data_IF_154960672490
#
_entry.id   IF_154960672490
#
_cell.length_a   1.000
_cell.length_b   1.000
_cell.length_c   1.000
_cell.angle_alpha   90.00
_cell.angle_beta   90.00
_cell.angle_gamma   90.00
#
_symmetry.space_group_name_H-M   'P 1'
#
loop_
_entity.id
_entity.type
_entity.pdbx_description
1 polymer ?
#
# COMPACT_ATOMS: atom_id res chain seq x y z
N UNK A 1 -13.48 28.23 -8.53
CA UNK A 1 -13.00 27.44 -10.37
C UNK A 1 -12.28 28.71 -11.00
N UNK A 2 -12.19 29.95 -10.54
CA UNK A 2 -11.23 30.76 -11.33
C UNK A 2 -9.75 31.01 -10.65
N UNK A 3 -9.84 30.69 -9.35
CA UNK A 3 -8.16 30.89 -8.60
C UNK A 3 -7.42 30.01 -9.08
N UNK A 4 -8.07 28.45 -9.37
CA UNK A 4 -7.22 26.88 -9.63
C UNK A 4 -6.57 27.19 -11.31
N UNK A 5 -7.02 28.09 -11.93
CA UNK A 5 -6.44 28.86 -13.36
C UNK A 5 -5.20 29.63 -13.10
N UNK A 6 -5.60 30.88 -11.84
CA UNK A 6 -4.37 31.35 -12.09
C UNK A 6 -3.04 30.63 -11.19
N UNK A 7 -3.40 29.65 -9.87
CA UNK A 7 -2.04 29.32 -10.20
C UNK A 7 -1.58 27.93 -10.80
N UNK A 8 -2.02 27.71 -11.90
CA UNK A 8 -1.62 26.49 -13.03
C UNK A 8 -1.08 27.67 -13.96
N UNK A 9 -1.11 28.46 -14.39
CA UNK A 9 -0.92 29.77 -14.74
C UNK A 9 0.77 30.45 -14.65
N UNK A 10 0.54 30.43 -13.33
CA UNK A 10 1.91 30.66 -12.70
C UNK A 10 2.96 29.67 -12.65
N UNK A 11 2.60 28.40 -12.73
CA UNK A 11 3.32 27.47 -12.80
C UNK A 11 3.57 27.26 -14.49
N UNK A 12 3.00 27.37 -15.17
CA UNK A 12 3.84 27.26 -16.90
C UNK A 12 4.75 28.65 -17.32
N UNK A 13 4.10 29.81 -16.69
CA UNK A 13 4.91 30.75 -17.02
C UNK A 13 6.12 30.58 -16.37
N UNK A 14 6.08 29.98 -15.06
CA UNK A 14 7.64 29.73 -14.53
C UNK A 14 8.73 28.87 -15.39
N UNK A 15 7.63 27.82 -15.97
CA UNK A 15 8.52 26.78 -16.45
C UNK A 15 9.01 27.55 -17.97
N UNK A 16 8.37 28.33 -18.59
CA UNK A 16 8.59 29.23 -20.40
C UNK A 16 10.07 30.03 -19.51
N UNK A 17 9.92 30.94 -18.56
CA UNK A 17 11.05 30.90 -18.26
C UNK A 17 12.20 30.54 -17.61
N UNK A 18 12.01 29.54 -17.01
CA UNK A 18 13.45 28.14 -16.97
C UNK A 18 13.86 27.78 -18.02
N UNK A 19 13.23 27.51 -19.18
CA UNK A 19 13.35 27.23 -20.46
C UNK A 19 14.13 28.38 -21.33
N UNK A 20 13.90 29.27 -20.83
CA UNK A 20 14.70 30.72 -21.84
C UNK A 20 15.55 31.09 -21.12
N UNK A 21 16.10 30.39 -20.21
CA UNK A 21 17.38 30.23 -19.54
C UNK A 21 17.85 32.29 -18.58
N UNK A 22 16.39 32.47 -18.41
CA UNK A 22 16.10 34.20 -17.92
C UNK A 22 16.52 33.83 -16.35
N UNK A 23 16.37 32.33 -15.80
CA UNK A 23 15.83 32.70 -14.19
C UNK A 23 17.36 31.94 -13.79
N UNK A 24 18.05 32.02 -12.93
CA UNK A 24 19.42 31.37 -12.31
C UNK A 24 18.59 30.58 -10.88
N UNK A 25 19.08 29.38 -11.70
CA UNK A 25 18.73 28.44 -9.92
C UNK A 25 18.91 28.66 -8.43
N UNK A 26 19.21 29.78 -8.32
CA UNK A 26 19.52 30.23 -7.72
C UNK A 26 17.82 31.52 -6.59
N UNK A 27 17.50 31.48 -8.12
CA UNK A 27 15.79 32.14 -7.62
C UNK A 27 14.55 31.52 -7.71
N UNK A 28 14.43 29.68 -7.32
CA UNK A 28 13.95 28.93 -7.15
C UNK A 28 14.07 28.44 -6.05
N UNK A 29 15.30 29.00 -4.73
CA UNK A 29 15.45 28.48 -3.80
C UNK A 29 14.50 29.56 -2.87
N UNK A 30 13.81 30.46 -3.56
CA UNK A 30 13.35 32.03 -2.77
C UNK A 30 11.84 31.04 -2.55
N UNK A 31 11.38 30.54 -3.44
CA UNK A 31 10.28 29.72 -3.52
C UNK A 31 9.89 28.35 -3.19
N UNK A 32 11.04 27.65 -2.81
CA UNK A 32 10.94 26.31 -2.37
C UNK A 32 11.42 26.14 -0.61
N UNK A 33 10.78 27.37 -0.20
CA UNK A 33 10.87 27.91 1.38
C UNK A 33 9.74 28.89 2.43
N UNK A 34 8.95 28.98 1.29
CA UNK A 34 7.73 29.20 1.81
C UNK A 34 7.07 28.15 2.26
N UNK A 35 7.19 28.12 3.53
CA UNK A 35 7.00 26.69 4.18
C UNK A 35 5.63 26.28 3.73
N UNK A 36 5.63 24.68 2.83
CA UNK A 36 4.48 23.99 3.08
C UNK A 36 4.44 23.15 4.58
N UNK A 37 3.14 23.83 5.38
CA UNK A 37 3.36 23.51 6.51
C UNK A 37 3.18 22.23 6.54
N UNK A 38 3.81 21.30 7.62
CA UNK A 38 3.42 20.06 7.88
C UNK A 38 3.02 19.28 8.75
N UNK A 39 2.54 18.76 9.22
CA UNK A 39 2.22 18.19 10.73
C UNK A 39 2.35 16.67 10.60
N UNK A 40 3.22 15.48 11.33
CA UNK A 40 3.83 14.54 11.46
C UNK A 40 2.87 13.80 12.13
N UNK A 41 2.41 13.25 11.76
CA UNK A 41 1.30 12.21 12.89
C UNK A 41 1.90 10.59 12.91
N UNK A 42 1.31 10.23 13.66
CA UNK A 42 1.80 8.76 14.14
C UNK A 42 0.50 7.80 13.54
N UNK A 43 1.60 6.72 13.03
CA UNK A 43 0.45 5.62 12.27
C UNK A 43 1.24 4.40 13.07
N UNK A 44 0.38 2.94 12.01
CA UNK A 44 1.01 2.09 12.45
C UNK A 44 0.25 0.84 10.65
N UNK A 45 1.90 0.11 10.65
CA UNK A 45 1.42 -0.46 9.79
C UNK A 45 1.17 -1.87 10.15
N UNK A 46 -0.35 -2.50 9.69
CA UNK A 46 -0.41 -3.95 10.12
C UNK A 46 -0.53 -4.82 8.86
N UNK A 47 -0.05 -6.25 8.88
CA UNK A 47 -0.23 -7.09 8.02
C UNK A 47 -0.37 -8.79 8.16
N UNK A 48 -1.16 -9.05 7.76
CA UNK A 48 -1.46 -10.52 8.03
C UNK A 48 -1.14 -11.42 6.76
N UNK A 49 -0.98 -12.80 6.65
CA UNK A 49 -1.29 -14.16 5.71
C UNK A 49 -1.48 -15.14 6.55
N UNK A 50 -2.13 -16.09 6.42
CA UNK A 50 -2.67 -17.37 6.38
C UNK A 50 -1.48 -17.99 7.45
N UNK A 51 -1.25 -19.12 8.64
CA UNK A 51 -0.10 -19.33 9.00
C UNK A 51 0.38 -20.62 8.08
N UNK A 52 -0.24 -21.04 6.90
CA UNK A 52 0.02 -22.10 6.36
C UNK A 52 -0.30 -21.99 4.72
N UNK A 53 0.34 -22.26 3.76
CA UNK A 53 -0.40 -22.05 2.70
C UNK A 53 0.44 -23.60 1.74
N UNK A 54 -0.75 -23.88 0.67
CA UNK A 54 0.27 -25.07 -0.23
C UNK A 54 1.03 -24.55 -1.36
N UNK A 55 1.84 -25.16 -2.19
CA UNK A 55 2.47 -24.83 -3.31
C UNK A 55 1.57 -25.09 -4.50
N UNK A 56 1.95 -23.87 -5.51
CA UNK A 56 1.16 -23.59 -6.45
C UNK A 56 -0.35 -23.39 -6.38
N UNK A 57 -0.95 -22.98 -5.50
CA UNK A 57 -1.87 -22.18 -4.58
C UNK A 57 -2.02 -20.96 -4.39
N UNK A 58 -3.44 -19.77 -4.87
CA UNK A 58 -2.79 -18.41 -4.61
C UNK A 58 -2.97 -18.40 -3.18
N UNK A 59 -2.51 -17.47 -2.24
CA UNK A 59 -2.78 -17.03 -1.07
C UNK A 59 -2.58 -15.51 -1.42
N UNK A 60 -2.51 -14.84 0.34
CA UNK A 60 -2.97 -13.32 0.41
C UNK A 60 -2.09 -12.99 1.43
N UNK A 61 -1.74 -11.99 1.24
CA UNK A 61 -0.87 -10.93 2.31
C UNK A 61 -2.18 -9.66 2.50
N UNK A 62 -2.63 -9.45 3.49
CA UNK A 62 -3.62 -8.63 3.65
C UNK A 62 -3.15 -7.27 4.46
N UNK A 63 -2.63 -5.87 4.71
CA UNK A 63 -1.94 -5.01 4.51
C UNK A 63 -3.13 -3.33 4.88
N UNK A 64 -3.27 -2.61 5.98
CA UNK A 64 -3.55 -1.40 6.14
C UNK A 64 -2.79 -0.82 6.96
N UNK A 65 -2.40 0.60 6.64
CA UNK A 65 -1.85 1.61 7.40
C UNK A 65 -2.71 2.47 8.71
N UNK A 66 -3.03 1.95 9.51
CA UNK A 66 -4.18 2.16 10.56
C UNK A 66 -3.45 3.05 11.81
N UNK A 67 -4.58 4.11 12.26
CA UNK A 67 -4.15 5.52 13.06
C UNK A 67 -3.65 4.23 14.74
N UNK A 68 -3.45 4.82 15.81
CA UNK A 68 -3.12 4.05 16.74
C UNK A 68 -4.00 3.83 17.54
N UNK A 69 -5.01 4.40 17.55
CA UNK A 69 -6.32 4.09 18.36
C UNK A 69 -7.13 3.22 17.73
N UNK A 70 -7.39 2.78 16.19
CA UNK A 70 -8.19 2.09 15.39
C UNK A 70 -8.07 0.79 15.79
N UNK A 71 -8.76 0.34 15.66
CA UNK A 71 -8.86 -1.52 15.52
C UNK A 71 -8.01 -1.99 14.93
N UNK A 72 -8.08 -1.47 13.30
CA UNK A 72 -6.98 -1.59 12.18
C UNK A 72 -7.53 -3.23 11.54
N UNK A 73 -6.71 -3.91 11.36
CA UNK A 73 -6.66 -5.24 10.47
C UNK A 73 -7.86 -6.16 11.53
N UNK A 74 -7.54 -6.01 12.78
CA UNK A 74 -8.39 -6.56 13.32
C UNK A 74 -9.62 -7.11 13.07
N UNK A 75 -10.48 -6.07 12.72
CA UNK A 75 -12.11 -5.57 12.14
C UNK A 75 -12.27 -6.45 11.41
N UNK A 76 -11.45 -7.03 10.43
CA UNK A 76 -11.30 -7.84 9.35
C UNK A 76 -11.46 -9.27 9.28
N UNK A 77 -10.52 -9.27 10.51
CA UNK A 77 -10.49 -10.99 10.56
C UNK A 77 -11.13 -11.19 12.23
N UNK A 78 -11.31 -12.77 12.53
CA UNK A 78 -10.46 -13.70 11.33
C UNK A 78 -11.33 -13.59 9.80
N UNK A 79 -10.42 -14.18 8.86
CA UNK A 79 -11.17 -14.34 7.74
C UNK A 79 -10.45 -15.06 6.51
N UNK A 80 -11.37 -15.48 5.28
CA UNK A 80 -10.77 -16.72 4.71
C UNK A 80 -10.24 -16.17 3.51
N UNK A 81 -9.50 -16.62 3.01
CA UNK A 81 -8.83 -16.61 1.21
C UNK A 81 -9.57 -17.11 0.46
N UNK A 82 -9.70 -16.10 -1.01
CA UNK A 82 -10.52 -17.25 -1.80
C UNK A 82 -10.58 -18.43 -2.07
N UNK A 83 -9.58 -19.07 -1.62
CA UNK A 83 -8.84 -20.85 -1.26
C UNK A 83 -9.16 -21.27 -0.02
N UNK A 84 -9.87 -20.81 1.00
CA UNK A 84 -10.21 -21.24 1.92
C UNK A 84 -9.19 -21.34 3.00
N UNK A 85 -8.17 -20.75 2.92
CA UNK A 85 -6.78 -20.49 3.69
C UNK A 85 -7.23 -19.44 5.13
N UNK A 86 -6.89 -19.85 6.05
CA UNK A 86 -7.58 -19.17 7.27
C UNK A 86 -6.31 -18.08 7.80
N UNK A 87 -7.16 -16.52 7.97
CA UNK A 87 -6.50 -15.74 8.00
C UNK A 87 -7.05 -15.54 9.60
N UNK A 88 -6.39 -15.55 10.64
CA UNK A 88 -6.66 -14.99 11.87
C UNK A 88 -5.88 -13.57 12.54
N UNK A 89 -6.25 -13.38 13.80
CA UNK A 89 -6.35 -12.15 13.91
C UNK A 89 -4.31 -12.13 15.01
N UNK A 90 -4.27 -13.67 15.08
CA UNK A 90 -2.82 -14.33 15.98
C UNK A 90 -1.91 -14.05 14.58
N UNK A 91 -2.01 -13.91 13.53
CA UNK A 91 -1.36 -13.56 12.48
C UNK A 91 -0.96 -12.43 12.25
N UNK A 92 -1.57 -11.34 12.52
CA UNK A 92 -1.22 -9.87 12.61
C UNK A 92 0.18 -9.53 13.15
N UNK A 93 1.00 -8.94 12.53
CA UNK A 93 1.76 -8.51 12.85
C UNK A 93 2.00 -6.82 12.71
N UNK A 94 2.78 -6.08 13.36
CA UNK A 94 2.17 -4.38 13.39
C UNK A 94 3.48 -4.05 13.67
N UNK A 95 4.17 -2.73 12.99
CA UNK A 95 5.29 -1.67 13.19
C UNK A 95 4.48 -0.40 13.39
N UNK A 96 4.94 0.67 14.21
CA UNK A 96 4.18 2.14 14.34
C UNK A 96 5.59 2.88 13.25
N UNK A 97 5.15 3.99 12.54
CA UNK A 97 5.49 4.70 11.36
C UNK A 97 5.53 6.36 11.53
N UNK A 98 6.06 7.31 11.41
CA UNK A 98 5.75 8.44 11.36
C UNK A 98 5.29 8.98 9.92
N UNK A 99 4.49 9.94 10.16
CA UNK A 99 4.20 10.17 8.29
C UNK A 99 3.74 11.47 8.20
N UNK A 100 4.22 12.48 7.56
CA UNK A 100 4.02 13.79 7.51
C UNK A 100 2.80 14.09 6.27
N UNK A 101 2.19 14.72 6.76
CA UNK A 101 1.21 15.36 5.71
C UNK A 101 1.12 16.72 5.94
N UNK A 102 0.83 17.59 4.55
CA UNK A 102 1.06 18.59 4.22
C UNK A 102 -0.65 19.39 4.70
N UNK A 103 -0.50 20.62 4.93
CA UNK A 103 -1.15 21.33 5.69
C UNK A 103 -1.93 22.33 4.65
N UNK A 104 -3.40 22.10 4.15
CA UNK A 104 -4.21 23.16 3.41
C UNK A 104 -4.08 24.96 3.68
N UNK A 105 -3.17 25.28 3.63
CA UNK A 105 -3.31 27.15 4.04
C UNK A 105 -4.55 27.52 3.77
N UNK A 106 -5.67 27.10 3.14
CA UNK A 106 -7.22 27.59 2.83
C UNK A 106 -7.61 27.23 3.84
N UNK A 107 -7.77 25.95 4.03
CA UNK A 107 -9.02 25.22 5.39
C UNK A 107 -8.18 25.21 6.49
N UNK A 108 -6.61 24.85 6.56
CA UNK A 108 -6.07 24.57 7.53
C UNK A 108 -6.22 22.90 7.90
N UNK A 109 -6.80 22.21 6.89
CA UNK A 109 -6.85 20.70 7.04
C UNK A 109 -5.73 20.27 6.75
N UNK A 110 -5.67 19.14 7.38
CA UNK A 110 -4.55 18.00 6.47
C UNK A 110 -4.66 17.34 4.85
N UNK A 111 -3.94 17.32 4.27
CA UNK A 111 -4.43 16.75 3.29
C UNK A 111 -3.92 15.19 3.12
N UNK A 112 -4.74 14.55 2.66
CA UNK A 112 -4.22 12.89 2.60
C UNK A 112 -2.86 12.70 1.43
N UNK A 113 -1.91 11.27 1.89
CA UNK A 113 -1.02 11.29 0.79
C UNK A 113 -1.11 9.80 0.02
N UNK A 114 -0.28 9.77 -0.94
CA UNK A 114 -0.11 8.25 -1.01
C UNK A 114 1.43 7.59 -0.34
N UNK A 115 1.49 6.47 0.13
CA UNK A 115 2.48 6.01 0.36
C UNK A 115 2.74 4.84 -0.65
N UNK A 116 3.86 3.85 -0.38
CA UNK A 116 4.00 3.00 -1.68
C UNK A 116 4.52 1.59 -1.05
N UNK A 117 3.59 0.51 -0.79
CA UNK A 117 4.55 -1.09 0.16
C UNK A 117 4.63 -2.24 -1.42
N UNK A 118 6.14 -2.39 -1.16
CA UNK A 118 7.08 -3.31 -1.29
C UNK A 118 6.65 -4.45 -0.57
N UNK A 119 6.75 -5.92 -1.36
CA UNK A 119 6.59 -7.03 -1.10
C UNK A 119 7.77 -7.91 -1.76
N UNK A 120 8.48 -8.38 -0.03
CA UNK A 120 9.47 -9.27 -1.17
C UNK A 120 9.45 -10.67 -0.63
N UNK A 121 8.84 -11.41 -1.00
CA UNK A 121 8.90 -12.79 -0.98
C UNK A 121 9.75 -13.70 -2.00
N UNK A 122 11.19 -14.32 -1.50
CA UNK A 122 11.86 -15.30 -2.58
C UNK A 122 11.46 -16.78 -2.84
N UNK A 123 10.23 -17.28 -2.00
CA UNK A 123 10.11 -18.61 -1.75
C UNK A 123 8.27 -18.28 -2.55
N UNK A 124 8.01 -17.20 -3.43
CA UNK A 124 6.76 -17.05 -3.79
C UNK A 124 6.71 -15.82 -4.90
N UNK A 125 5.88 -16.85 -6.28
CA UNK A 125 5.60 -15.66 -7.51
C UNK A 125 4.88 -14.42 -6.74
N UNK A 126 5.02 -13.38 -7.06
CA UNK A 126 4.31 -11.89 -6.94
C UNK A 126 3.99 -11.02 -8.65
N UNK A 127 2.71 -11.43 -8.61
CA UNK A 127 2.53 -10.33 -9.98
C UNK A 127 2.59 -9.06 -10.01
N UNK A 128 2.48 -8.41 -8.95
CA UNK A 128 2.57 -6.78 -8.54
C UNK A 128 3.02 -7.15 -7.11
N UNK A 129 4.17 -6.93 -7.02
CA UNK A 129 5.15 -6.88 -5.59
C UNK A 129 5.32 -5.18 -5.18
N UNK A 130 4.79 -4.17 -5.70
CA UNK A 130 4.48 -2.77 -5.60
C UNK A 130 3.46 -2.30 -5.87
N UNK A 131 2.62 -1.53 -4.28
CA UNK A 131 1.05 -1.41 -4.63
C UNK A 131 1.06 0.11 -3.64
N UNK A 132 0.55 1.16 -4.29
CA UNK A 132 -0.17 2.43 -4.15
C UNK A 132 -0.93 2.22 -2.74
N UNK A 133 -0.75 2.85 -1.46
CA UNK A 133 -1.49 2.86 -0.14
C UNK A 133 -2.26 4.47 -0.49
N UNK A 134 -3.47 4.54 -0.15
CA UNK A 134 -3.63 6.23 -0.01
C UNK A 134 -3.96 5.93 1.57
N UNK A 135 -3.40 7.14 1.78
CA UNK A 135 -3.34 7.38 3.69
C UNK A 135 -4.46 8.95 3.67
N UNK A 136 -5.31 8.68 4.83
CA UNK A 136 -5.73 9.97 5.28
C UNK A 136 -5.36 10.22 6.50
N UNK A 137 -5.30 11.83 6.71
CA UNK A 137 -4.76 11.86 8.26
C UNK A 137 -5.92 11.26 9.50
N UNK A 138 -7.14 11.39 8.75
CA UNK A 138 -7.97 11.34 10.07
C UNK A 138 -9.19 9.95 10.02
N UNK A 139 -8.64 8.55 9.34
CA UNK A 139 -9.08 7.33 8.53
C UNK A 139 -7.85 6.20 8.91
N UNK A 140 -8.27 5.44 8.91
CA UNK A 140 -7.55 3.74 8.39
C UNK A 140 -7.35 4.20 7.05
N UNK A 141 -5.91 3.38 6.14
CA UNK A 141 -5.93 3.09 4.91
C UNK A 141 -7.28 2.44 4.78
N UNK A 142 -7.72 1.89 3.02
CA UNK A 142 -8.73 0.38 3.05
C UNK A 142 -7.20 -0.34 3.14
N UNK A 143 -7.87 -2.11 2.95
CA UNK A 143 -7.52 -3.07 3.02
C UNK A 143 -6.70 -3.26 1.71
N UNK A 144 -5.31 -3.65 1.78
CA UNK A 144 -4.54 -3.87 0.37
C UNK A 144 -4.02 -5.31 0.38
N UNK A 145 -4.40 -5.98 -0.59
CA UNK A 145 -4.35 -7.14 -0.60
C UNK A 145 -3.30 -7.47 -1.99
N UNK A 146 -2.07 -8.30 -1.41
CA UNK A 146 -1.36 -8.80 -2.17
C UNK A 146 -1.73 -10.39 -2.56
N UNK A 147 -1.24 -11.11 -3.94
CA UNK A 147 -1.27 -11.98 -4.43
C UNK A 147 -0.17 -12.80 -4.28
N UNK A 148 -0.03 -14.19 -3.54
CA UNK A 148 1.42 -14.50 -3.42
C UNK A 148 0.84 -16.12 -4.19
N UNK A 149 1.94 -16.60 -5.04
CA UNK A 149 2.05 -17.98 -5.43
C UNK A 149 2.73 -18.53 -5.33
N UNK A 150 3.41 -19.59 -4.08
CA UNK A 150 4.37 -20.18 -2.86
C UNK A 150 4.90 -21.31 -4.29
N UNK A 151 5.95 -21.29 -4.17
CA UNK A 151 7.17 -22.14 -5.47
C UNK A 151 7.30 -23.34 -4.94
N UNK A 152 7.77 -23.64 -3.37
CA UNK A 152 8.42 -24.86 -3.27
C UNK A 152 8.43 -25.13 -1.22
N UNK A 153 7.83 -26.34 -1.24
CA UNK A 153 7.72 -26.27 0.46
C UNK A 153 8.99 -25.91 1.06
N UNK A 154 8.16 -25.24 2.15
CA UNK A 154 9.22 -24.62 3.20
C UNK A 154 8.53 -24.39 4.56
N UNK A 155 9.05 -25.07 5.68
CA UNK A 155 9.09 -25.18 6.99
C UNK A 155 8.91 -23.76 7.55
N UNK A 156 9.63 -22.40 7.09
CA UNK A 156 9.46 -21.23 7.78
C UNK A 156 9.66 -20.15 5.97
N UNK A 157 8.81 -19.90 5.16
CA UNK A 157 8.90 -19.05 4.43
C UNK A 157 8.66 -17.57 4.94
N UNK A 158 9.56 -16.45 4.42
CA UNK A 158 9.70 -15.16 4.83
C UNK A 158 8.71 -14.22 4.25
N UNK A 159 8.08 -13.39 4.27
CA UNK A 159 7.78 -12.48 2.71
C UNK A 159 7.99 -11.44 4.14
N UNK A 160 8.10 -10.24 3.38
CA UNK A 160 8.72 -8.98 3.73
C UNK A 160 8.21 -7.82 3.21
N UNK A 161 7.20 -7.24 4.40
CA UNK A 161 6.77 -5.97 3.97
C UNK A 161 7.09 -4.64 4.00
N UNK A 162 7.67 -3.64 3.11
CA UNK A 162 8.07 -2.28 2.77
C UNK A 162 7.12 -1.73 2.73
N UNK A 163 7.39 -0.32 3.82
CA UNK A 163 6.10 0.97 3.53
C UNK A 163 7.53 2.09 3.31
N UNK A 164 7.29 2.48 2.04
CA UNK A 164 8.05 4.06 1.81
C UNK A 164 7.19 4.83 1.41
N UNK A 165 7.85 6.00 1.77
CA UNK A 165 7.54 7.70 1.40
C UNK A 165 6.83 7.46 -0.08
N UNK A 166 7.78 7.36 -1.02
CA UNK A 166 8.16 7.33 -2.85
C UNK A 166 7.94 6.11 -3.05
N UNK A 167 7.22 6.28 -4.69
CA UNK A 167 7.76 5.34 -5.60
C UNK A 167 8.98 4.47 -5.43
N UNK A 168 10.15 5.28 -5.73
CA UNK A 168 11.25 4.95 -6.32
C UNK A 168 12.29 3.96 -4.67
N UNK A 169 11.60 4.02 -3.93
CA UNK A 169 11.78 3.09 -2.47
C UNK A 169 12.55 3.85 -2.08
N UNK A 170 13.43 5.46 -2.12
CA UNK A 170 14.27 5.88 -1.50
C UNK A 170 14.16 6.33 0.22
N UNK A 171 12.78 6.33 0.39
CA UNK A 171 12.75 6.87 1.91
C UNK A 171 11.82 5.64 2.54
N UNK A 172 12.57 4.72 2.85
CA UNK A 172 11.76 3.55 3.98
C UNK A 172 10.59 4.40 5.35
N UNK A 173 9.86 4.22 5.70
CA UNK A 173 9.07 4.70 6.47
C UNK A 173 9.03 3.25 7.56
N UNK A 174 9.10 1.72 7.42
CA UNK A 174 8.42 0.76 8.01
C UNK A 174 9.08 -0.48 7.47
N UNK A 175 9.14 -1.19 8.11
CA UNK A 175 9.64 -2.63 7.08
C UNK A 175 9.01 -3.60 8.38
N UNK A 176 8.19 -4.52 8.06
CA UNK A 176 7.24 -5.85 8.68
C UNK A 176 7.79 -7.40 8.37
N UNK A 177 8.07 -8.68 9.06
CA UNK A 177 8.21 -9.80 8.72
C UNK A 177 7.21 -10.77 8.86
N UNK A 178 6.09 -11.65 7.74
CA UNK A 178 5.35 -12.53 8.12
C UNK A 178 6.27 -13.14 7.91
N UNK A 179 5.69 -14.89 8.94
CA UNK A 179 5.85 -16.00 8.51
C UNK A 179 5.15 -17.02 8.32
N UNK A 180 5.22 -18.10 7.38
CA UNK A 180 4.33 -18.84 7.16
C UNK A 180 4.93 -20.31 6.43
N UNK A 181 3.94 -21.57 6.76
CA UNK A 181 4.70 -22.56 6.25
C UNK A 181 3.77 -23.11 4.82
N UNK A 182 5.03 -23.25 4.08
CA UNK A 182 4.50 -23.55 2.68
C UNK A 182 4.17 -25.43 2.50
N UNK A 183 3.14 -26.00 2.34
CA UNK A 183 3.13 -27.76 3.02
C UNK A 183 3.12 -27.89 1.08
N UNK A 184 3.60 -29.11 0.50
CA UNK A 184 3.08 -29.77 -0.62
C UNK A 184 1.80 -29.77 -0.46
N UNK A 185 1.47 -29.95 -1.97
CA UNK A 185 0.07 -30.22 -2.48
C UNK A 185 -1.09 -31.06 -1.34
N UNK A 186 -1.77 -30.78 -0.73
CA UNK A 186 -2.41 -32.50 -0.04
C UNK A 186 -3.42 -32.79 -1.91
N UNK A 187 -2.65 -33.90 -1.42
CA UNK A 187 -3.89 -34.74 -2.66
C UNK A 187 -4.88 -34.80 -2.47
N UNK A 188 -6.40 -34.33 -3.15
CA UNK A 188 -7.22 -34.49 -2.95
C UNK A 188 -8.34 -33.58 -2.08
N UNK A 189 -8.20 -31.88 -2.78
CA UNK A 189 -9.65 -31.60 -2.71
C UNK A 189 -10.27 -31.30 -4.07
N UNK A 190 -11.50 -32.16 -4.29
CA UNK A 190 -12.10 -32.53 -5.26
C UNK A 190 -12.68 -31.18 -6.01
N UNK A 191 -12.19 -30.04 -6.82
CA UNK A 191 -13.10 -29.40 -7.48
C UNK A 191 -14.47 -29.46 -7.65
N UNK A 192 -15.28 -28.82 -6.89
CA UNK A 192 -16.51 -28.31 -7.33
C UNK A 192 -17.01 -27.18 -7.89
N UNK A 193 -17.07 -26.75 -8.71
CA UNK A 193 -17.04 -25.53 -9.78
C UNK A 193 -17.66 -24.44 -9.23
N UNK A 194 -16.69 -23.13 -8.83
CA UNK A 194 -17.37 -21.69 -8.86
C UNK A 194 -16.79 -21.03 -9.78
N UNK A 195 -15.69 -21.38 -10.59
CA UNK A 195 -14.99 -20.09 -11.32
C UNK A 195 -14.81 -20.10 -12.92
N UNK A 196 -16.41 -20.18 -13.39
CA UNK A 196 -17.06 -19.54 -14.63
C UNK A 196 -18.18 -18.21 -14.21
N UNK A 197 -18.26 -17.36 -13.36
CA UNK A 197 -19.35 -16.34 -13.21
C UNK A 197 -19.17 -15.25 -13.16
N UNK A 198 -17.99 -15.18 -12.95
CA UNK A 198 -17.49 -13.27 -12.29
C UNK A 198 -16.36 -12.59 -13.72
N UNK A 199 -15.68 -13.68 -14.73
CA UNK A 199 -14.83 -13.45 -15.16
C UNK A 199 -15.94 -12.66 -17.14
N UNK A 200 -17.09 -13.05 -17.23
CA UNK A 200 -17.82 -12.69 -18.29
C UNK A 200 -18.87 -11.85 -18.07
N UNK A 201 -18.85 -11.14 -17.10
CA UNK A 201 -20.07 -10.37 -17.16
C UNK A 201 -19.28 -8.58 -17.20
N UNK A 202 -18.73 -8.50 -17.64
CA UNK A 202 -18.21 -6.55 -18.19
C UNK A 202 -18.43 -6.81 -19.72
N UNK A 203 -18.44 -7.74 -20.16
CA UNK A 203 -17.97 -7.36 -22.23
C UNK A 203 -19.83 -7.83 -22.42
N UNK A 204 -21.17 -7.41 -21.83
CA UNK A 204 -22.22 -7.64 -22.36
C UNK A 204 -23.43 -6.79 -21.38
N UNK A 205 -23.05 -5.27 -21.34
CA UNK A 205 -24.03 -4.68 -21.34
C UNK A 205 -23.89 -3.48 -22.20
N UNK A 206 -25.18 -3.16 -23.21
CA UNK A 206 -24.48 -2.13 -23.84
C UNK A 206 -24.26 -0.64 -23.31
#
# INVERSE_FOLDING_TARGET
>A
MQQDKAIFQLFEEVEKQLVKGKLSTNHLSMFSKQGLMQKTLEYRIEAAMPSQTEIKQTTEVRLIAASLNSSGLQNYLPDSTELDDLITKKDIRKNQFPIEFFINQTTDELLPTNLFISLIAPDFLIDKPLKTLYLSPNQDSGVLTFLLIPQTPKKLARVIVELYKDQEKSILLSSLTLITKIKRKSGLRSYTQRFLSKFFRVNQLN
#
